data_IF_315596106739
#
_entry.id   IF_315596106739
#
_cell.length_a   1.000
_cell.length_b   1.000
_cell.length_c   1.000
_cell.angle_alpha   90.00
_cell.angle_beta   90.00
_cell.angle_gamma   90.00
#
_symmetry.space_group_name_H-M   'P 1'
#
loop_
_entity.id
_entity.type
_entity.pdbx_description
1 polymer ?
#
# COMPACT_ATOMS: atom_id res chain seq x y z
N UNK A 1 -12.74 -26.20 8.90
CA UNK A 1 -12.19 -25.86 7.72
C UNK A 1 -11.07 -24.50 8.57
N UNK A 2 -10.16 -24.24 8.74
CA UNK A 2 -8.85 -23.24 9.09
C UNK A 2 -9.10 -22.10 7.91
N UNK A 3 -9.48 -21.04 8.18
CA UNK A 3 -8.70 -20.05 6.96
C UNK A 3 -7.80 -20.08 6.48
N UNK A 4 -7.64 -19.72 5.37
CA UNK A 4 -5.90 -19.70 4.59
C UNK A 4 -5.07 -18.61 5.33
N UNK A 5 -5.41 -18.16 6.28
CA UNK A 5 -4.44 -16.82 6.74
C UNK A 5 -3.66 -17.53 8.07
N UNK A 6 -4.20 -18.77 8.07
CA UNK A 6 -2.93 -18.94 9.46
C UNK A 6 -1.96 -19.75 9.02
N UNK A 7 -1.57 -20.28 7.37
CA UNK A 7 -0.59 -20.52 7.07
C UNK A 7 0.99 -19.81 6.80
N UNK A 8 0.53 -18.17 6.30
CA UNK A 8 1.26 -17.17 6.42
C UNK A 8 1.34 -16.19 7.58
N UNK A 9 0.80 -16.95 9.19
CA UNK A 9 1.18 -16.46 10.43
C UNK A 9 0.91 -15.36 10.29
N UNK A 10 -0.23 -14.92 10.47
CA UNK A 10 -0.98 -13.39 10.61
C UNK A 10 -1.22 -13.35 12.01
N UNK A 11 -0.16 -14.08 13.08
CA UNK A 11 -0.48 -13.41 14.59
C UNK A 11 0.46 -12.30 14.93
N UNK A 12 -0.13 -11.06 15.86
CA UNK A 12 0.88 -9.92 16.03
C UNK A 12 2.13 -10.38 16.30
N UNK A 13 2.98 -10.88 15.98
CA UNK A 13 4.72 -11.19 16.23
C UNK A 13 5.55 -10.67 14.93
N UNK A 14 6.50 -10.53 15.05
CA UNK A 14 7.58 -10.02 13.83
C UNK A 14 7.09 -10.90 13.04
N UNK A 15 7.73 -10.56 11.26
CA UNK A 15 7.61 -11.36 10.46
C UNK A 15 7.78 -12.81 10.56
N UNK A 16 7.67 -14.08 10.11
CA UNK A 16 7.45 -15.02 10.90
C UNK A 16 8.80 -15.55 10.73
N UNK A 17 9.89 -16.42 11.73
CA UNK A 17 10.70 -17.41 11.30
C UNK A 17 10.72 -18.66 10.58
N UNK A 18 9.11 -18.43 10.13
CA UNK A 18 8.86 -19.31 8.71
C UNK A 18 9.16 -18.99 7.56
N UNK A 19 8.97 -17.58 7.32
CA UNK A 19 9.42 -16.59 5.98
C UNK A 19 11.12 -17.09 5.93
N UNK A 20 11.52 -16.64 6.49
CA UNK A 20 13.16 -16.66 6.91
C UNK A 20 13.38 -18.12 7.08
N UNK A 21 12.77 -19.03 7.08
CA UNK A 21 12.87 -20.49 7.03
C UNK A 21 13.04 -21.56 5.81
N UNK A 22 11.72 -20.61 5.34
CA UNK A 22 10.90 -20.84 3.77
C UNK A 22 12.17 -20.31 2.82
N UNK A 23 12.26 -19.27 2.98
CA UNK A 23 13.47 -18.45 2.14
C UNK A 23 15.03 -18.89 2.08
N UNK A 24 15.20 -19.99 2.78
CA UNK A 24 16.56 -20.32 3.02
C UNK A 24 16.51 -21.85 2.68
N UNK A 25 15.51 -22.49 2.67
CA UNK A 25 15.30 -23.73 2.44
C UNK A 25 14.32 -24.28 1.17
N UNK A 26 13.53 -23.43 1.10
CA UNK A 26 12.12 -23.66 0.29
C UNK A 26 11.86 -22.55 -0.41
N UNK A 27 13.12 -21.70 -1.64
CA UNK A 27 12.54 -20.52 -1.74
C UNK A 27 11.22 -20.42 -2.66
N UNK A 28 11.00 -21.08 -3.43
CA UNK A 28 9.59 -21.50 -3.94
C UNK A 28 9.11 -22.67 -2.91
N UNK A 29 8.19 -22.66 -2.53
CA UNK A 29 7.19 -23.18 -1.88
C UNK A 29 5.58 -23.18 -2.10
N UNK A 30 4.99 -24.74 -2.48
CA UNK A 30 3.62 -24.87 -2.56
C UNK A 30 3.13 -24.50 -1.15
N UNK A 31 1.77 -24.15 -1.36
CA UNK A 31 0.92 -23.63 0.52
C UNK A 31 -0.12 -24.00 -0.13
N UNK A 32 -0.35 -25.06 0.02
CA UNK A 32 -1.96 -25.67 0.56
C UNK A 32 -2.72 -24.90 0.84
N UNK A 33 -2.58 -23.90 1.80
CA UNK A 33 -3.75 -22.64 2.33
C UNK A 33 -4.17 -21.90 1.29
N UNK A 34 -3.37 -21.70 0.74
CA UNK A 34 -3.33 -20.57 -0.85
C UNK A 34 -3.81 -20.66 -2.13
N UNK A 35 -3.80 -22.77 -2.35
CA UNK A 35 -3.72 -23.03 -3.48
C UNK A 35 -3.06 -22.94 -4.20
N UNK A 36 -1.48 -22.19 -4.28
CA UNK A 36 -0.31 -21.63 -5.04
C UNK A 36 1.12 -21.62 -3.99
N UNK A 37 1.79 -21.04 -4.65
CA UNK A 37 3.26 -20.61 -4.30
C UNK A 37 3.91 -19.44 -3.74
N UNK A 38 4.12 -19.61 -2.62
CA UNK A 38 4.65 -18.86 -1.95
C UNK A 38 6.42 -18.74 -2.56
N UNK A 39 6.94 -16.93 -2.94
CA UNK A 39 8.25 -17.12 -3.20
C UNK A 39 8.51 -15.43 -2.23
N UNK A 40 9.43 -16.16 -1.45
CA UNK A 40 10.09 -15.19 -0.34
C UNK A 40 11.15 -14.61 -0.73
N UNK A 41 11.93 -15.18 -1.29
CA UNK A 41 13.36 -15.01 -2.02
C UNK A 41 13.64 -13.38 -3.12
N UNK A 42 14.06 -12.68 -2.66
CA UNK A 42 14.41 -11.66 -3.41
C UNK A 42 14.77 -11.49 -5.00
N UNK A 43 15.59 -12.62 -5.11
CA UNK A 43 16.00 -12.74 -6.87
C UNK A 43 14.59 -13.41 -7.84
N UNK A 44 14.09 -14.28 -7.16
CA UNK A 44 12.81 -14.86 -7.52
C UNK A 44 11.78 -13.99 -7.69
N UNK A 45 11.78 -12.98 -6.74
CA UNK A 45 10.42 -12.44 -6.46
C UNK A 45 10.83 -11.38 -7.43
N UNK A 46 11.46 -10.54 -7.69
CA UNK A 46 12.58 -9.81 -8.88
C UNK A 46 12.03 -10.39 -10.38
N UNK A 47 12.46 -11.92 -10.64
CA UNK A 47 12.06 -12.48 -12.09
C UNK A 47 10.33 -12.93 -11.97
N UNK A 48 9.92 -12.80 -10.74
CA UNK A 48 8.34 -12.79 -11.09
C UNK A 48 7.88 -11.71 -11.31
N UNK A 49 8.08 -10.76 -10.70
CA UNK A 49 7.79 -9.50 -11.04
C UNK A 49 7.69 -8.22 -12.09
N UNK A 50 8.41 -9.13 -13.00
CA UNK A 50 9.43 -8.48 -14.26
C UNK A 50 9.22 -8.87 -15.33
N UNK A 51 8.46 -10.83 -15.27
CA UNK A 51 8.34 -11.68 -16.47
C UNK A 51 6.84 -11.37 -16.04
N UNK A 52 6.13 -10.15 -16.28
CA UNK A 52 4.44 -10.10 -17.14
C UNK A 52 4.06 -10.90 -17.92
N UNK A 53 5.01 -10.94 -19.09
CA UNK A 53 4.16 -12.55 -19.92
C UNK A 53 4.44 -14.01 -19.50
N UNK A 54 4.87 -14.38 -18.43
CA UNK A 54 4.92 -15.97 -17.74
C UNK A 54 4.17 -15.37 -16.73
N UNK A 55 4.42 -14.51 -15.53
CA UNK A 55 3.61 -14.49 -14.70
C UNK A 55 2.38 -12.94 -14.65
N UNK A 56 1.42 -13.28 -14.76
CA UNK A 56 0.44 -12.15 -15.25
C UNK A 56 -0.59 -12.00 -14.01
N UNK A 57 -0.71 -10.24 -14.10
CA UNK A 57 -2.16 -10.26 -13.05
C UNK A 57 -3.58 -10.37 -14.27
N UNK A 58 -3.36 -10.46 -15.46
CA UNK A 58 -4.90 -10.42 -15.86
C UNK A 58 -5.31 -11.82 -16.53
N UNK A 59 -5.97 -12.10 -14.75
CA UNK A 59 -6.53 -13.91 -14.80
C UNK A 59 -8.11 -13.17 -14.03
N UNK A 60 -8.90 -14.28 -14.39
CA UNK A 60 -11.11 -13.69 -13.79
C UNK A 60 -10.77 -14.04 -12.31
N UNK A 61 -10.02 -14.67 -11.51
CA UNK A 61 -9.30 -14.49 -10.01
C UNK A 61 -9.09 -14.11 -9.40
N UNK A 62 -8.44 -12.82 -10.36
CA UNK A 62 -8.13 -11.28 -9.81
C UNK A 62 -8.91 -10.74 -8.75
N UNK A 63 -9.17 -10.47 -7.52
CA UNK A 63 -10.40 -10.32 -6.81
C UNK A 63 -10.87 -8.98 -6.90
N UNK A 64 -9.58 -7.80 -6.92
CA UNK A 64 -9.84 -6.33 -7.11
C UNK A 64 -10.85 -6.31 -8.65
N UNK A 65 -10.31 -7.13 -9.92
CA UNK A 65 -11.00 -6.86 -10.87
C UNK A 65 -12.59 -7.19 -11.29
N UNK A 66 -12.93 -8.30 -10.34
CA UNK A 66 -14.16 -8.69 -9.75
C UNK A 66 -15.26 -7.87 -9.27
N UNK A 67 -14.65 -6.54 -8.33
CA UNK A 67 -15.28 -5.91 -7.84
C UNK A 67 -15.45 -4.42 -8.62
N UNK A 68 -14.18 -3.71 -9.28
CA UNK A 68 -13.77 -2.63 -9.97
C UNK A 68 -13.87 -2.42 -11.15
N UNK A 69 -13.56 -3.72 -12.22
CA UNK A 69 -13.52 -4.01 -13.60
C UNK A 69 -12.08 -3.84 -13.82
N UNK A 70 -11.77 -4.17 -14.97
CA UNK A 70 -10.29 -3.99 -15.49
C UNK A 70 -9.41 -2.79 -15.47
N UNK A 71 -8.58 -3.09 -14.81
CA UNK A 71 -8.07 -1.20 -14.69
C UNK A 71 -6.14 -1.78 -15.03
N UNK A 72 -5.45 -0.40 -14.41
CA UNK A 72 -3.99 -0.53 -14.34
C UNK A 72 -3.62 -1.64 -13.15
N UNK A 73 -4.03 -1.95 -12.40
CA UNK A 73 -3.80 -3.47 -11.39
C UNK A 73 -4.15 -4.45 -12.10
N UNK A 74 -5.17 -4.91 -12.63
CA UNK A 74 -5.23 -6.35 -13.22
C UNK A 74 -4.82 -6.39 -14.81
N UNK A 75 -4.76 -5.61 -15.03
CA UNK A 75 -4.18 -6.22 -16.81
C UNK A 75 -2.59 -5.63 -16.82
N UNK A 76 -2.12 -6.68 -17.94
CA UNK A 76 -0.62 -6.55 -18.79
C UNK A 76 -0.58 -6.18 -20.04
N UNK A 77 0.76 -6.23 -20.68
CA UNK A 77 0.41 -5.66 -21.99
C UNK A 77 0.33 -4.35 -22.31
N UNK A 78 -0.14 -4.12 -23.46
CA UNK A 78 -0.60 -2.95 -24.17
C UNK A 78 -1.47 -2.46 -23.65
N UNK A 79 -3.03 -3.30 -22.66
CA UNK A 79 -4.00 -2.84 -21.95
C UNK A 79 -3.79 -2.31 -20.97
N UNK A 80 -2.69 -3.03 -20.06
CA UNK A 80 -1.90 -2.05 -18.99
C UNK A 80 -1.44 -0.61 -19.19
N UNK A 81 -0.66 -0.83 -20.25
CA UNK A 81 0.41 0.69 -20.73
C UNK A 81 -0.78 2.20 -20.86
N UNK A 82 -2.30 0.96 -21.97
CA UNK A 82 -3.15 2.19 -22.10
C UNK A 82 -4.11 2.77 -20.65
N UNK A 83 -4.09 2.03 -20.09
CA UNK A 83 -4.93 2.44 -18.44
C UNK A 83 -3.84 3.10 -17.97
N UNK A 84 -2.59 2.48 -17.97
CA UNK A 84 -2.09 3.53 -17.01
C UNK A 84 -0.88 5.05 -17.65
N UNK A 85 -0.95 5.11 -18.62
CA UNK A 85 0.01 6.26 -19.37
C UNK A 85 -0.94 7.38 -18.42
N UNK A 86 -2.06 7.67 -19.11
CA UNK A 86 -2.93 8.60 -18.48
C UNK A 86 -2.74 9.28 -16.84
N UNK A 87 -2.97 8.33 -16.10
CA UNK A 87 -2.72 8.24 -14.88
C UNK A 87 -1.42 8.38 -14.17
N UNK A 88 -0.24 8.02 -14.77
CA UNK A 88 1.34 8.55 -14.21
C UNK A 88 1.59 9.66 -14.18
N UNK A 89 2.02 10.92 -14.88
CA UNK A 89 2.51 11.74 -15.20
C UNK A 89 2.69 12.42 -13.92
N UNK A 90 1.09 13.07 -13.13
CA UNK A 90 1.26 13.79 -12.26
C UNK A 90 1.53 12.91 -10.87
N UNK A 91 2.30 12.14 -10.73
CA UNK A 91 3.04 10.70 -9.78
C UNK A 91 4.69 11.10 -9.82
N UNK A 92 4.74 11.63 -11.06
CA UNK A 92 6.39 11.65 -11.04
C UNK A 92 7.13 12.58 -10.03
N UNK A 93 8.50 12.56 -10.02
CA UNK A 93 8.91 13.18 -8.63
C UNK A 93 8.39 14.84 -8.87
N UNK A 94 8.66 15.30 -9.86
CA UNK A 94 8.75 16.75 -9.97
C UNK A 94 7.47 17.17 -9.67
N UNK A 95 6.74 16.27 -10.09
CA UNK A 95 5.22 16.93 -10.53
C UNK A 95 4.36 16.41 -9.31
N UNK A 96 4.53 15.40 -8.31
CA UNK A 96 4.87 15.38 -7.02
C UNK A 96 4.97 16.28 -6.52
N UNK A 97 6.12 16.71 -6.22
CA UNK A 97 6.95 17.99 -5.30
C UNK A 97 5.37 19.66 -5.72
N UNK A 98 5.18 19.33 -7.49
CA UNK A 98 5.12 20.62 -7.27
C UNK A 98 3.67 20.82 -7.17
N UNK A 99 2.48 19.71 -7.62
CA UNK A 99 1.51 19.37 -7.26
C UNK A 99 0.50 18.93 -6.29
N UNK A 100 1.56 18.35 -5.72
CA UNK A 100 0.95 17.94 -3.96
C UNK A 100 1.35 18.44 -2.80
N UNK A 101 2.50 18.60 -3.01
CA UNK A 101 3.42 19.00 -1.65
C UNK A 101 2.54 20.32 -0.76
N UNK A 102 2.36 21.58 -1.66
CA UNK A 102 1.87 22.39 -0.36
C UNK A 102 0.20 22.17 0.10
N UNK A 103 -0.10 21.25 -0.72
CA UNK A 103 -1.72 20.47 -0.14
C UNK A 103 -1.33 19.72 1.00
N UNK A 104 -0.11 18.84 0.58
CA UNK A 104 -0.22 17.94 1.98
C UNK A 104 0.09 17.92 3.02
N UNK A 105 1.11 19.48 3.24
CA UNK A 105 1.53 20.40 4.10
C UNK A 105 0.45 20.84 5.19
N UNK A 106 -0.48 21.69 3.56
CA UNK A 106 -1.82 22.69 4.37
C UNK A 106 -2.51 21.19 5.16
N UNK A 107 -3.07 20.37 4.73
CA UNK A 107 -3.92 19.29 5.13
C UNK A 107 -3.28 18.60 6.53
N UNK A 108 -1.91 18.31 6.59
CA UNK A 108 -1.11 17.92 7.46
C UNK A 108 -1.41 18.77 9.09
N UNK A 109 -1.00 20.13 8.60
CA UNK A 109 -0.74 21.21 9.86
C UNK A 109 -2.49 21.03 10.36
N UNK A 110 -3.59 21.09 9.51
CA UNK A 110 -4.65 21.47 9.82
C UNK A 110 -5.07 19.99 11.21
N UNK A 111 -4.83 18.92 10.82
CA UNK A 111 -4.82 17.46 11.11
C UNK A 111 -4.13 17.81 12.76
N UNK A 112 -2.86 18.16 12.62
CA UNK A 112 -1.84 18.19 13.86
C UNK A 112 -2.34 18.92 14.85
N UNK A 113 -2.45 20.37 14.30
CA UNK A 113 -3.09 21.51 15.06
C UNK A 113 -4.43 21.39 16.21
N UNK A 114 -5.13 20.39 15.83
CA UNK A 114 -6.26 19.69 15.98
C UNK A 114 -6.02 18.61 17.45
N UNK A 115 -4.82 18.03 17.15
CA UNK A 115 -4.24 17.32 17.88
C UNK A 115 -3.47 17.61 19.57
N UNK A 116 -3.19 18.75 19.14
CA UNK A 116 -1.83 19.31 19.94
C UNK A 116 -3.08 19.72 21.35
N UNK A 117 -3.90 20.20 21.37
CA UNK A 117 -4.55 20.39 22.85
C UNK A 117 -4.94 19.07 23.85
N UNK A 118 -4.67 18.10 23.17
CA UNK A 118 -5.46 16.81 23.43
C UNK A 118 -4.56 15.77 24.38
N UNK A 119 -2.81 15.79 24.41
CA UNK A 119 -2.02 15.10 24.84
C UNK A 119 -1.96 13.82 24.34
N UNK A 120 -3.27 12.75 23.96
CA UNK A 120 -3.02 11.89 23.43
C UNK A 120 -4.31 11.73 22.20
N UNK A 121 -3.36 10.96 21.12
CA UNK A 121 -4.78 10.63 20.23
C UNK A 121 -4.66 8.97 19.52
N UNK A 122 -5.44 8.97 18.74
CA UNK A 122 -5.17 7.24 18.15
C UNK A 122 -4.92 7.94 16.31
N UNK A 123 -4.22 7.81 16.57
CA UNK A 123 -3.00 8.62 14.85
C UNK A 123 -3.63 8.02 13.55
N UNK A 124 -4.23 6.58 13.62
CA UNK A 124 -4.69 5.64 12.55
C UNK A 124 -6.04 6.82 11.86
N UNK A 125 -7.08 6.89 12.62
CA UNK A 125 -8.37 7.77 12.52
C UNK A 125 -7.96 9.14 12.72
N UNK A 126 -7.31 9.49 13.25
CA UNK A 126 -7.42 11.48 13.45
C UNK A 126 -6.26 11.94 12.57
N UNK A 127 -5.12 11.55 12.01
CA UNK A 127 -4.27 11.42 10.93
C UNK A 127 -3.83 10.95 9.94
N UNK A 128 -3.67 9.47 9.97
CA UNK A 128 -3.31 8.87 8.79
C UNK A 128 -4.38 8.81 7.93
N UNK A 129 -5.40 7.87 8.36
CA UNK A 129 -6.80 7.81 7.03
C UNK A 129 -7.05 9.14 6.52
N UNK A 130 -7.44 10.37 7.50
CA UNK A 130 -7.58 11.24 7.05
C UNK A 130 -7.09 12.21 6.15
N UNK A 131 -5.42 12.25 6.28
CA UNK A 131 -4.49 12.66 5.44
C UNK A 131 -4.65 11.53 3.85
N UNK A 132 -4.83 10.69 4.06
CA UNK A 132 -4.39 9.35 2.78
C UNK A 132 -5.84 10.06 1.49
N UNK A 133 -7.32 9.62 2.69
CA UNK A 133 -8.28 10.38 1.89
C UNK A 133 -8.22 11.51 1.42
N UNK A 134 -8.31 12.53 1.81
CA UNK A 134 -8.04 14.14 1.37
C UNK A 134 -7.36 13.83 0.48
N UNK A 135 -5.76 13.44 0.38
CA UNK A 135 -5.00 13.46 -0.98
C UNK A 135 -5.53 12.48 -1.79
N UNK A 136 -6.09 11.57 -1.71
CA UNK A 136 -6.58 10.89 -3.03
C UNK A 136 -7.53 11.46 -3.71
N UNK A 137 -8.73 12.03 -2.53
CA UNK A 137 -9.71 12.93 -2.92
C UNK A 137 -9.34 13.86 -3.89
N UNK A 138 -8.25 15.00 -3.27
CA UNK A 138 -7.87 15.99 -4.39
C UNK A 138 -6.96 15.19 -5.75
N UNK A 139 -6.34 14.17 -5.65
CA UNK A 139 -5.62 13.92 -6.59
C UNK A 139 -6.79 13.41 -7.66
N UNK A 140 -7.41 12.87 -7.38
CA UNK A 140 -9.42 12.37 -8.23
C UNK A 140 -9.40 13.28 -8.97
N UNK A 141 -9.31 14.59 -8.18
CA UNK A 141 -10.46 15.87 -8.55
C UNK A 141 -12.31 15.44 -8.95
N UNK A 142 -12.52 14.24 -8.08
CA UNK A 142 -13.80 14.18 -7.93
C UNK A 142 -15.25 15.44 -7.40
N UNK A 143 -15.67 15.95 -8.56
CA UNK A 143 -16.66 17.08 -8.22
C UNK A 143 -18.02 16.76 -7.74
N UNK A 144 -18.07 17.76 -6.48
CA UNK A 144 -19.21 17.57 -5.85
C UNK A 144 -19.13 16.29 -4.45
N UNK A 145 -18.05 15.62 -4.34
CA UNK A 145 -17.86 14.62 -3.52
C UNK A 145 -16.67 15.00 -2.25
N UNK A 146 -17.33 14.58 -1.25
CA UNK A 146 -16.35 14.98 -0.36
C UNK A 146 -15.16 13.80 0.44
N UNK A 147 -14.41 14.01 1.78
CA UNK A 147 -13.29 13.18 1.89
C UNK A 147 -14.91 11.64 2.51
N UNK A 148 -15.88 12.55 3.32
CA UNK A 148 -16.20 11.25 4.57
C UNK A 148 -17.02 10.25 2.97
N UNK A 149 -17.80 10.81 2.26
CA UNK A 149 -18.33 9.81 0.73
C UNK A 149 -17.18 9.35 -0.01
N UNK A 150 -15.86 9.36 -0.14
CA UNK A 150 -15.08 8.82 -0.34
C UNK A 150 -14.46 7.50 0.43
N UNK A 151 -14.13 7.85 1.96
CA UNK A 151 -14.40 6.76 3.14
C UNK A 151 -15.43 5.80 2.56
N UNK A 152 -16.43 6.00 2.52
CA UNK A 152 -17.65 5.48 2.67
C UNK A 152 -17.38 3.87 1.42
N UNK A 153 -16.99 4.75 0.16
CA UNK A 153 -16.68 4.14 -1.27
C UNK A 153 -16.12 2.89 -0.52
N UNK A 154 -14.58 3.60 -0.24
CA UNK A 154 -13.35 2.76 -0.19
C UNK A 154 -13.59 1.67 0.69
N UNK A 155 -14.22 1.74 1.98
CA UNK A 155 -14.34 1.01 3.25
C UNK A 155 -15.28 -0.09 2.76
N UNK A 156 -16.21 0.06 1.95
CA UNK A 156 -17.20 -0.94 0.83
C UNK A 156 -16.60 -1.69 0.40
N UNK A 157 -16.08 -1.12 -0.90
CA UNK A 157 -14.66 -1.82 -2.10
C UNK A 157 -13.68 -2.51 -1.33
N UNK A 158 -13.50 -2.46 -0.78
CA UNK A 158 -12.25 -3.07 0.14
C UNK A 158 -12.35 -4.34 1.15
N UNK A 159 -13.71 -3.88 1.73
CA UNK A 159 -14.68 -5.29 2.23
C UNK A 159 -15.00 -6.31 1.50
N UNK A 160 -15.15 -5.91 0.26
CA UNK A 160 -15.83 -6.78 -0.91
C UNK A 160 -14.85 -7.43 -1.41
N UNK A 161 -13.64 -6.89 -1.85
CA UNK A 161 -12.20 -7.47 -2.51
C UNK A 161 -12.01 -8.41 -1.72
N UNK A 162 -11.94 -8.37 -0.03
CA UNK A 162 -11.39 -8.82 1.41
C UNK A 162 -12.29 -10.16 1.33
N UNK A 163 -13.45 -9.93 1.01
CA UNK A 163 -14.60 -10.78 1.67
C UNK A 163 -14.41 -12.17 0.10
N UNK A 164 -14.23 -11.80 -1.16
CA UNK A 164 -13.98 -12.47 -2.39
C UNK A 164 -12.82 -13.36 -2.23
N UNK A 165 -11.69 -12.64 -1.22
CA UNK A 165 -9.89 -13.51 -1.24
C UNK A 165 -10.62 -13.73 -0.43
N UNK A 166 -11.26 -14.10 0.84
CA UNK A 166 -11.39 -14.93 2.02
C UNK A 166 -12.36 -16.19 0.85
N UNK A 167 -12.72 -15.91 -0.18
CA UNK A 167 -13.33 -17.05 -0.98
C UNK A 167 -15.39 -16.78 -0.32
N UNK A 168 -15.46 -15.97 0.17
CA UNK A 168 -16.82 -15.37 0.19
C UNK A 168 -17.47 -14.46 -0.96
N UNK A 169 -18.71 -14.37 -0.80
CA UNK A 169 -19.30 -13.65 -2.05
C UNK A 169 -19.42 -11.48 -1.86
N UNK A 170 -19.13 -10.88 -2.70
CA UNK A 170 -18.47 -9.44 -2.75
C UNK A 170 -19.50 -9.05 -2.11
N UNK A 171 -20.56 -9.29 -1.70
CA UNK A 171 -22.18 -8.51 -1.10
C UNK A 171 -22.58 -7.41 -2.01
N UNK A 172 -23.91 -6.97 -1.54
CA UNK A 172 -24.57 -5.94 -2.15
C UNK A 172 -24.01 -4.60 -2.07
N UNK A 173 -22.85 -4.35 -0.86
CA UNK A 173 -22.32 -3.13 -0.71
C UNK A 173 -21.27 -2.49 -1.98
N UNK A 174 -19.89 -3.54 -1.85
CA UNK A 174 -19.65 -3.70 -2.48
C UNK A 174 -19.33 -2.88 -4.30
N UNK A 175 -20.51 -3.47 -4.93
CA UNK A 175 -20.81 -3.28 -5.88
C UNK A 175 -22.21 -1.94 -6.27
N UNK A 176 -22.86 -1.76 -5.11
CA UNK A 176 -23.48 -0.43 -4.93
C UNK A 176 -22.43 1.03 -4.48
N UNK A 177 -21.21 0.71 -3.84
CA UNK A 177 -20.22 1.46 -3.61
C UNK A 177 -19.61 1.61 -5.27
N UNK A 178 -18.99 0.66 -5.72
CA UNK A 178 -18.08 0.53 -7.16
C UNK A 178 -19.27 1.76 -8.07
N UNK A 179 -20.67 1.28 -8.23
CA UNK A 179 -21.95 2.33 -8.73
C UNK A 179 -21.84 3.52 -8.73
N UNK A 180 -21.53 3.89 -7.38
CA UNK A 180 -21.35 5.57 -7.17
C UNK A 180 -20.03 5.99 -7.28
N UNK A 181 -19.23 5.45 -7.21
CA UNK A 181 -18.03 6.46 -7.85
C UNK A 181 -18.18 6.16 -9.35
N UNK A 182 -18.79 5.34 -10.18
CA UNK A 182 -18.71 5.60 -11.35
C UNK A 182 -19.53 6.72 -11.68
N UNK A 183 -20.63 6.46 -11.12
CA UNK A 183 -21.86 7.96 -11.36
C UNK A 183 -20.88 9.14 -10.69
N UNK A 184 -19.86 9.49 -10.02
CA UNK A 184 -18.98 10.55 -9.52
C UNK A 184 -18.02 10.55 -10.75
N UNK A 185 -17.48 9.78 -11.01
CA UNK A 185 -16.58 9.88 -12.19
C UNK A 185 -17.23 10.48 -13.70
N UNK A 186 -18.66 9.93 -13.47
CA UNK A 186 -19.36 10.64 -14.93
C UNK A 186 -19.52 11.96 -14.69
N UNK A 187 -19.98 12.48 -13.29
CA UNK A 187 -20.29 13.80 -13.06
C UNK A 187 -18.91 14.31 -13.38
N UNK A 188 -18.03 13.67 -12.93
CA UNK A 188 -16.46 15.03 -13.12
C UNK A 188 -16.55 15.14 -14.72
N UNK A 189 -16.46 14.11 -15.14
CA UNK A 189 -16.55 14.14 -17.04
C UNK A 189 -16.97 15.02 -17.61
N UNK A 190 -18.14 15.17 -17.39
CA UNK A 190 -19.26 16.35 -17.38
C UNK A 190 -18.97 17.54 -17.24
N UNK A 191 -18.64 17.70 -16.41
CA UNK A 191 -18.60 18.98 -15.84
C UNK A 191 -17.67 20.04 -16.71
N UNK A 192 -18.04 21.37 -16.56
CA UNK A 192 -17.12 22.17 -17.50
C UNK A 192 -16.19 22.83 -17.44
N UNK A 193 -15.86 22.77 -15.80
CA UNK A 193 -14.63 23.10 -14.98
C UNK A 193 -13.59 22.80 -15.02
N UNK A 194 -12.28 23.23 -14.62
CA UNK A 194 -11.21 22.68 -14.47
C UNK A 194 -10.29 21.45 -14.84
N UNK A 195 -9.94 21.41 -15.63
CA UNK A 195 -8.98 20.00 -15.76
C UNK A 195 -8.47 18.98 -14.56
N UNK A 196 -8.36 18.05 -14.80
CA UNK A 196 -8.77 16.61 -13.88
C UNK A 196 -8.11 15.68 -14.26
N UNK A 197 -7.27 14.84 -13.22
CA UNK A 197 -6.84 13.28 -13.87
C UNK A 197 -7.70 12.72 -14.31
N UNK A 198 -9.06 12.72 -13.94
CA UNK A 198 -9.73 11.58 -14.52
C UNK A 198 -10.76 12.19 -16.04
N UNK A 199 -10.28 13.81 -16.33
CA UNK A 199 -10.42 13.87 -17.55
C UNK A 199 -9.54 13.81 -18.98
N UNK A 200 -8.21 13.91 -18.35
CA UNK A 200 -7.10 13.47 -19.12
C UNK A 200 -7.09 11.97 -19.32
N UNK A 201 -7.74 11.29 -18.55
CA UNK A 201 -7.46 9.47 -18.82
C UNK A 201 -8.75 9.54 -19.26
N UNK A 202 -9.81 10.07 -19.69
CA UNK A 202 -11.00 9.80 -20.53
C UNK A 202 -10.66 10.44 -21.86
N UNK A 203 -9.28 11.09 -22.34
CA UNK A 203 -9.13 11.09 -23.56
C UNK A 203 -8.73 10.15 -24.59
N UNK A 204 -8.63 8.56 -23.49
CA UNK A 204 -7.89 7.13 -24.43
C UNK A 204 -8.91 6.38 -23.48
N UNK A 205 -9.48 6.67 -22.68
CA UNK A 205 -10.44 5.58 -22.00
C UNK A 205 -11.75 5.48 -21.94
N UNK A 206 -12.78 4.75 -21.98
CA UNK A 206 -13.92 5.25 -21.47
C UNK A 206 -14.55 5.14 -20.38
N UNK A 207 -15.59 5.52 -20.10
CA UNK A 207 -15.84 6.30 -18.44
C UNK A 207 -15.89 4.83 -17.44
N UNK A 208 -16.48 3.99 -18.02
CA UNK A 208 -16.16 2.84 -16.72
C UNK A 208 -15.07 2.47 -17.00
N UNK A 209 -14.13 2.34 -17.51
CA UNK A 209 -12.52 2.25 -17.32
C UNK A 209 -11.69 2.92 -16.58
N UNK A 210 -12.04 4.12 -16.73
CA UNK A 210 -11.80 5.58 -15.78
C UNK A 210 -12.19 5.93 -14.49
N UNK A 211 -13.89 5.21 -14.31
CA UNK A 211 -14.15 4.14 -12.79
C UNK A 211 -13.34 3.53 -12.23
N UNK A 212 -12.87 2.56 -13.07
CA UNK A 212 -12.21 1.65 -12.37
C UNK A 212 -10.85 1.69 -12.35
N UNK A 213 -9.88 2.33 -12.48
CA UNK A 213 -8.98 3.17 -12.43
C UNK A 213 -8.62 3.97 -10.95
N UNK A 214 -9.73 4.59 -11.26
CA UNK A 214 -10.06 5.81 -9.89
C UNK A 214 -10.45 4.86 -9.23
N UNK A 215 -11.24 3.90 -8.89
CA UNK A 215 -11.07 3.04 -7.67
C UNK A 215 -9.73 2.25 -7.34
N UNK A 216 -9.40 1.62 -8.09
CA UNK A 216 -8.11 1.71 -8.00
C UNK A 216 -7.42 2.26 -7.05
N UNK A 217 -6.86 3.72 -7.84
CA UNK A 217 -6.27 4.68 -7.12
C UNK A 217 -6.36 4.74 -5.60
N UNK A 218 -8.18 4.75 -5.58
CA UNK A 218 -8.69 5.19 -4.21
C UNK A 218 -8.09 4.50 -3.05
N UNK A 219 -8.31 2.73 -3.71
CA UNK A 219 -7.86 1.91 -2.76
C UNK A 219 -6.24 1.64 -2.93
N UNK A 220 -5.47 1.85 -3.47
CA UNK A 220 -4.19 1.79 -3.33
C UNK A 220 -3.68 2.94 -2.40
N UNK A 221 -4.29 4.17 -2.60
CA UNK A 221 -3.63 5.49 -2.04
C UNK A 221 -3.97 5.44 -0.20
N UNK A 222 -5.52 4.90 0.06
CA UNK A 222 -5.95 5.11 1.23
C UNK A 222 -5.29 3.78 1.99
N UNK A 223 -5.64 3.03 1.79
CA UNK A 223 -4.52 1.71 2.76
C UNK A 223 -3.50 1.70 2.84
N UNK A 224 -2.67 1.76 2.12
CA UNK A 224 -0.75 1.56 1.79
C UNK A 224 -0.52 2.95 2.69
N UNK A 225 -0.51 4.01 2.32
CA UNK A 225 -0.47 5.19 2.61
C UNK A 225 -0.59 5.86 4.38
N UNK A 226 -1.88 4.81 4.97
CA UNK A 226 -2.13 5.08 6.33
C UNK A 226 -1.51 4.14 6.83
N UNK A 227 -1.05 2.47 6.21
CA UNK A 227 0.41 1.77 6.63
C UNK A 227 0.83 2.35 6.65
N UNK A 228 2.18 2.98 6.09
CA UNK A 228 2.74 3.95 5.67
C UNK A 228 3.28 4.76 7.03
N UNK A 229 2.58 5.88 7.11
CA UNK A 229 2.06 6.29 8.02
C UNK A 229 2.49 5.96 9.64
N UNK A 230 1.58 4.93 10.11
CA UNK A 230 1.28 4.20 11.29
C UNK A 230 2.14 2.95 11.06
N UNK A 231 2.77 2.48 10.56
CA UNK A 231 4.07 1.56 10.76
C UNK A 231 5.21 2.55 10.88
N UNK A 232 5.57 3.18 9.79
CA UNK A 232 6.86 3.86 10.65
C UNK A 232 7.08 4.66 11.66
N UNK A 233 5.60 5.56 11.95
CA UNK A 233 5.78 6.20 13.24
C UNK A 233 5.98 4.84 14.52
N UNK A 234 5.08 3.61 14.43
CA UNK A 234 5.08 2.71 16.10
C UNK A 234 6.60 2.09 15.15
N UNK A 235 7.49 1.93 14.20
CA UNK A 235 8.80 1.44 14.33
C UNK A 235 9.58 2.49 14.73
N UNK A 236 9.74 3.94 14.59
CA UNK A 236 10.24 4.74 15.73
C UNK A 236 9.96 5.07 17.14
N UNK A 237 8.65 5.25 17.21
CA UNK A 237 8.49 4.84 19.05
C UNK A 237 8.96 3.93 19.55
N UNK A 238 9.09 2.77 18.68
CA UNK A 238 9.70 1.48 19.70
C UNK A 238 11.17 1.25 20.04
N UNK A 239 11.60 1.76 18.53
CA UNK A 239 13.08 2.10 19.02
C UNK A 239 13.51 3.31 19.15
N UNK A 240 13.48 3.97 20.72
CA UNK A 240 13.89 5.07 21.23
C UNK A 240 15.39 5.57 20.61
N UNK A 241 16.47 4.48 20.30
CA UNK A 241 17.65 5.24 19.97
C UNK A 241 17.62 5.57 18.61
N UNK A 242 16.98 4.99 17.46
CA UNK A 242 16.62 5.33 16.18
C UNK A 242 15.94 7.00 15.88
N UNK A 243 14.80 6.76 16.62
CA UNK A 243 14.39 7.66 17.00
C UNK A 243 15.28 8.95 17.73
N UNK A 244 16.16 8.90 18.54
CA UNK A 244 17.05 10.03 19.12
C UNK A 244 17.89 10.58 17.87
N UNK A 245 18.00 9.64 16.70
CA UNK A 245 18.95 9.35 15.67
C UNK A 245 18.49 10.22 14.72
N UNK A 246 17.02 10.31 13.91
CA UNK A 246 16.40 11.23 13.40
C UNK A 246 16.20 12.58 14.04
N UNK A 247 15.95 12.66 15.28
CA UNK A 247 15.20 14.29 16.11
C UNK A 247 16.95 14.81 16.21
N UNK A 248 18.07 14.10 16.27
CA UNK A 248 19.51 15.13 16.09
C UNK A 248 19.86 15.53 14.71
N UNK A 249 18.89 14.65 13.49
CA UNK A 249 19.34 15.18 12.30
C UNK A 249 18.17 14.43 11.39
N UNK A 250 17.59 15.37 10.87
CA UNK A 250 16.20 15.74 10.26
C UNK A 250 16.52 14.66 9.27
N UNK A 251 17.76 14.57 8.41
CA UNK A 251 18.36 14.21 7.37
C UNK A 251 18.28 12.60 7.07
N UNK A 252 17.94 12.04 8.04
CA UNK A 252 17.80 10.68 8.42
C UNK A 252 16.03 10.20 8.61
N UNK A 253 15.29 11.63 8.53
CA UNK A 253 13.75 10.97 8.30
C UNK A 253 13.41 9.97 7.19
N UNK A 254 13.89 10.47 5.98
CA UNK A 254 13.66 9.64 4.73
C UNK A 254 14.50 8.18 4.84
N UNK A 255 15.10 8.24 5.79
CA UNK A 255 15.75 6.77 5.70
C UNK A 255 15.54 6.02 6.57
N UNK A 256 14.16 6.61 7.55
CA UNK A 256 13.45 5.53 8.36
C UNK A 256 12.31 5.17 7.70
N UNK A 257 11.80 6.13 7.11
CA UNK A 257 11.28 5.63 6.03
C UNK A 257 11.17 4.37 4.71
N UNK A 258 12.07 4.74 4.26
CA UNK A 258 12.07 3.65 3.74
C UNK A 258 12.68 2.55 4.42
N UNK A 259 13.64 2.23 5.55
CA UNK A 259 13.64 1.23 6.37
C UNK A 259 12.44 0.54 7.21
N UNK A 260 11.11 1.55 7.34
CA UNK A 260 9.65 1.16 7.71
C UNK A 260 9.39 0.42 6.54
N UNK A 261 9.49 0.77 5.33
CA UNK A 261 8.94 0.07 4.25
C UNK A 261 9.41 -1.32 4.22
N UNK A 262 10.72 -1.53 4.08
CA UNK A 262 11.53 -2.88 4.46
C UNK A 262 11.05 -3.44 5.39
N UNK A 263 10.82 -3.43 6.44
CA UNK A 263 10.57 -4.18 7.42
C UNK A 263 8.99 -4.49 7.53
N UNK A 264 7.92 -3.02 7.10
CA UNK A 264 7.01 -3.48 7.05
C UNK A 264 6.24 -2.62 6.02
N UNK A 265 6.04 -3.94 4.94
CA UNK A 265 5.29 -2.79 3.75
C UNK A 265 3.95 -2.57 4.07
N UNK A 266 3.20 -1.96 3.64
CA UNK A 266 1.56 -1.48 3.52
C UNK A 266 1.23 -2.38 3.01
N UNK A 267 1.75 -3.42 1.77
CA UNK A 267 1.12 -4.30 1.11
C UNK A 267 1.81 -5.47 1.20
N UNK A 268 2.10 -6.65 1.56
CA UNK A 268 2.84 -7.63 2.61
C UNK A 268 3.06 -8.49 1.06
N UNK A 269 2.30 -8.81 0.09
CA UNK A 269 2.27 -9.65 -1.03
C UNK A 269 1.65 -9.16 -2.21
N UNK A 270 1.80 -9.37 -3.34
CA UNK A 270 1.73 -9.24 -4.56
C UNK A 270 1.55 -10.79 -5.35
N UNK A 271 0.16 -11.02 -5.96
CA UNK A 271 -0.34 -11.92 -6.91
C UNK A 271 0.39 -12.31 -8.34
N UNK A 272 0.81 -13.07 -8.68
CA UNK A 272 0.39 -13.30 -10.13
C UNK A 272 -0.20 -14.70 -10.30
N UNK A 273 -0.22 -15.15 -11.80
CA UNK A 273 -0.82 -16.35 -12.36
C UNK A 273 0.26 -16.62 -13.29
N UNK A 274 0.67 -17.92 -13.43
CA UNK A 274 1.39 -18.65 -14.41
C UNK A 274 0.27 -18.44 -15.96
N UNK A 275 1.15 -18.27 -16.85
CA UNK A 275 0.32 -18.03 -18.08
C UNK A 275 0.54 -19.72 -19.19
N UNK A 276 1.90 -20.46 -18.59
CA UNK A 276 2.32 -21.37 -18.89
C UNK A 276 3.18 -22.31 -17.88
N UNK A 277 3.58 -23.21 -18.37
CA UNK A 277 4.24 -23.88 -17.41
C UNK A 277 5.89 -23.66 -17.64
N UNK A 278 6.49 -23.66 -16.30
CA UNK A 278 7.80 -22.90 -16.42
C UNK A 278 8.21 -23.09 -14.78
N UNK A 279 9.61 -23.15 -15.37
CA UNK A 279 10.59 -23.36 -13.66
C UNK A 279 10.93 -22.32 -12.99
N UNK A 280 10.71 -22.13 -11.35
CA UNK A 280 11.12 -20.67 -10.98
C UNK A 280 11.78 -21.09 -9.78
N UNK A 281 13.28 -21.07 -10.10
CA UNK A 281 13.97 -21.67 -9.26
C UNK A 281 14.27 -23.71 -9.38
N UNK A 282 14.03 -24.24 -8.42
CA UNK A 282 13.79 -25.60 -8.67
C UNK A 282 12.70 -26.18 -8.30
N UNK A 283 11.43 -24.79 -8.52
CA UNK A 283 9.76 -25.40 -8.85
C UNK A 283 9.81 -25.38 -10.04
N UNK A 284 8.86 -26.68 -10.13
CA UNK A 284 7.88 -26.51 -11.27
C UNK A 284 6.63 -26.50 -11.17
N UNK A 285 6.30 -25.01 -11.77
CA UNK A 285 4.81 -24.10 -11.64
C UNK A 285 3.95 -24.50 -13.41
N UNK A 286 2.81 -25.01 -12.85
CA UNK A 286 1.85 -24.87 -14.29
C UNK A 286 1.09 -23.80 -14.53
N UNK A 287 0.71 -23.80 -15.83
CA UNK A 287 0.01 -23.41 -16.22
C UNK A 287 -1.58 -23.15 -15.23
N UNK A 288 -1.72 -22.02 -15.03
CA UNK A 288 -2.84 -21.03 -14.10
C UNK A 288 -2.44 -20.82 -12.16
N UNK A 289 -1.47 -21.42 -11.98
CA UNK A 289 -0.52 -21.59 -10.98
C UNK A 289 -0.76 -20.07 -10.12
N UNK A 290 -1.38 -20.15 -9.08
CA UNK A 290 -1.30 -18.64 -8.18
C UNK A 290 0.36 -18.60 -7.88
N UNK A 291 0.99 -17.42 -7.91
CA UNK A 291 2.21 -17.57 -7.39
C UNK A 291 2.15 -16.07 -6.78
N UNK A 292 1.92 -16.09 -5.67
CA UNK A 292 2.53 -14.93 -4.65
C UNK A 292 3.80 -14.40 -4.28
N UNK A 293 3.83 -13.65 -4.55
CA UNK A 293 5.46 -12.79 -4.04
C UNK A 293 5.02 -12.14 -2.30
N UNK A 294 6.26 -12.58 -1.73
CA UNK A 294 6.13 -12.16 -0.51
C UNK A 294 6.97 -10.86 -0.15
N UNK A 295 6.71 -9.82 -0.76
CA UNK A 295 7.57 -8.35 -0.17
C UNK A 295 8.10 -8.25 0.49
N UNK A 296 7.32 -8.88 2.21
CA UNK A 296 7.91 -8.83 3.37
C UNK A 296 9.20 -9.75 3.62
N UNK A 297 8.78 -10.99 2.57
CA UNK A 297 10.00 -12.09 3.06
C UNK A 297 10.93 -11.19 2.13
N UNK A 298 10.71 -11.11 1.03
CA UNK A 298 11.81 -10.34 0.15
C UNK A 298 12.51 -9.27 0.40
N UNK A 299 11.84 -8.35 1.66
CA UNK A 299 12.67 -7.03 1.88
C UNK A 299 13.57 -7.75 3.25
N UNK A 300 13.47 -8.83 3.60
CA UNK A 300 14.59 -9.75 4.68
C UNK A 300 15.22 -10.51 4.28
N UNK A 301 15.72 -10.40 3.18
CA UNK A 301 16.49 -11.23 2.49
C UNK A 301 18.21 -11.51 2.68
N UNK A 302 18.74 -11.79 3.84
CA UNK A 302 20.19 -11.88 4.29
C UNK A 302 21.24 -11.57 2.97
N UNK A 303 20.88 -11.95 1.49
CA UNK A 303 21.59 -12.00 0.50
C UNK A 303 21.74 -10.50 0.14
N UNK A 304 20.72 -9.59 0.84
CA UNK A 304 21.00 -8.32 0.44
C UNK A 304 20.97 -7.45 1.68
N UNK A 305 20.33 -7.67 2.49
CA UNK A 305 19.81 -7.01 4.12
C UNK A 305 20.68 -7.85 5.32
N UNK A 306 22.10 -7.46 5.67
CA UNK A 306 22.50 -7.66 6.41
C UNK A 306 21.40 -7.41 7.79
N UNK A 307 21.90 -8.15 8.64
CA UNK A 307 21.08 -8.59 9.91
C UNK A 307 19.47 -7.90 9.68
N UNK A 308 18.79 -8.59 9.13
CA UNK A 308 17.44 -8.57 8.19
C UNK A 308 16.37 -7.76 9.29
N UNK A 309 16.06 -8.05 10.10
CA UNK A 309 15.31 -7.85 11.25
C UNK A 309 15.27 -7.37 11.63
N UNK A 310 16.45 -6.06 12.28
CA UNK A 310 16.78 -4.62 12.51
C UNK A 310 16.55 -3.63 12.40
N UNK A 311 16.07 -2.83 12.51
CA UNK A 311 15.80 -1.50 11.99
C UNK A 311 16.61 -0.76 12.54
N UNK A 312 17.19 0.49 11.38
CA UNK A 312 18.46 0.69 11.24
C UNK A 312 18.50 1.86 10.21
N UNK A 313 17.78 3.34 10.74
CA UNK A 313 17.55 4.17 10.47
C UNK A 313 18.78 4.68 8.93
N UNK A 314 19.45 4.21 9.39
CA UNK A 314 20.85 4.49 8.47
C UNK A 314 21.27 3.58 7.40
N UNK A 315 20.47 2.85 7.51
CA UNK A 315 20.66 1.10 6.40
C UNK A 315 21.13 1.40 5.05
N UNK A 316 22.20 1.87 4.49
CA UNK A 316 22.05 2.41 2.79
C UNK A 316 21.26 1.49 1.68
N UNK A 317 20.81 0.11 2.59
CA UNK A 317 20.22 -0.52 1.72
C UNK A 317 18.71 -0.58 0.98
N UNK A 318 18.21 0.35 2.64
CA UNK A 318 17.06 0.36 3.23
C UNK A 318 16.03 0.76 1.21
N UNK A 319 16.63 1.34 0.43
CA UNK A 319 16.02 1.71 -0.83
C UNK A 319 16.10 0.90 -2.20
N UNK A 320 16.42 -0.47 -1.17
CA UNK A 320 16.39 -1.38 -2.48
C UNK A 320 15.05 -2.44 -2.24
N UNK A 321 14.13 -1.89 -0.87
CA UNK A 321 13.25 -2.57 -0.70
C UNK A 321 12.11 -2.65 -1.84
N UNK A 322 11.46 -3.41 -1.37
CA UNK A 322 9.67 -3.99 -2.80
C UNK A 322 8.84 -3.55 -2.19
N UNK A 323 8.45 -3.02 -1.16
CA UNK A 323 7.19 -2.21 -0.59
C UNK A 323 6.36 -2.10 -1.97
N UNK A 324 7.32 -1.26 -2.96
CA UNK A 324 6.04 -0.79 -4.12
C UNK A 324 6.16 -1.40 -5.38
N UNK A 325 6.25 -2.59 -4.84
CA UNK A 325 6.47 -3.98 -6.16
C UNK A 325 7.86 -3.68 -7.02
N UNK A 326 8.12 -3.77 -8.30
CA UNK A 326 8.77 -3.74 -9.27
C UNK A 326 8.10 -4.38 -10.89
N UNK A 327 8.90 -3.69 -11.82
CA UNK A 327 8.57 -4.16 -13.18
C UNK A 327 7.70 -3.11 -13.67
N UNK A 328 6.74 -4.21 -14.71
CA UNK A 328 5.26 -3.10 -15.34
C UNK A 328 4.37 -2.43 -13.84
N UNK A 329 4.25 -3.08 -13.12
CA UNK A 329 3.46 -2.90 -11.91
C UNK A 329 3.91 -2.31 -10.98
N UNK A 330 4.95 -1.57 -10.99
CA UNK A 330 5.52 -0.55 -10.17
C UNK A 330 4.82 0.77 -9.51
N UNK A 331 4.49 0.91 -8.26
CA UNK A 331 3.70 1.81 -7.94
C UNK A 331 3.93 3.29 -8.17
N UNK A 332 2.59 3.56 -9.09
CA UNK A 332 2.59 4.88 -9.70
C UNK A 332 2.59 6.10 -8.70
N UNK A 333 2.49 5.78 -7.37
CA UNK A 333 1.97 6.72 -6.84
C UNK A 333 3.51 6.85 -5.70
N UNK A 334 4.39 5.97 -5.77
CA UNK A 334 5.15 6.07 -5.04
C UNK A 334 6.19 7.18 -3.93
N UNK A 335 5.96 8.19 -4.88
CA UNK A 335 6.55 9.37 -4.71
C UNK A 335 5.44 10.48 -3.82
N UNK A 336 4.18 10.34 -3.99
CA UNK A 336 3.46 10.72 -3.25
C UNK A 336 3.35 10.19 -1.87
N UNK A 337 3.28 8.67 -1.79
CA UNK A 337 2.89 8.47 -0.70
C UNK A 337 4.51 8.55 0.55
N UNK A 338 5.46 8.74 -0.22
CA UNK A 338 6.53 9.02 0.40
C UNK A 338 6.42 10.59 0.66
N UNK A 339 5.99 11.44 0.14
CA UNK A 339 5.89 12.97 0.38
C UNK A 339 4.48 12.99 1.37
N UNK A 340 3.63 12.04 1.38
CA UNK A 340 2.66 12.21 2.95
C UNK A 340 3.26 11.76 4.06
N UNK A 341 3.70 10.49 3.51
CA UNK A 341 4.84 9.92 5.25
C UNK A 341 5.80 11.05 5.92
N UNK A 342 6.34 11.52 4.53
CA UNK A 342 7.25 12.35 5.69
C UNK A 342 7.04 13.59 6.21
N UNK A 343 6.07 14.13 5.62
CA UNK A 343 5.25 15.33 6.14
C UNK A 343 4.92 15.14 7.20
N UNK A 344 4.18 13.83 7.35
CA UNK A 344 2.95 13.59 8.24
C UNK A 344 3.65 13.47 9.67
N UNK A 345 5.47 12.27 9.55
CA UNK A 345 6.01 12.09 10.41
C UNK A 345 6.98 13.44 10.92
N UNK A 346 7.41 13.74 10.07
CA UNK A 346 8.24 15.54 10.30
C UNK A 346 6.74 16.55 11.48
N UNK A 347 5.93 16.47 10.50
CA UNK A 347 4.93 17.13 11.82
C UNK A 347 4.53 16.89 13.20
N UNK A 348 4.74 15.37 13.20
CA UNK A 348 4.03 14.67 14.53
C UNK A 348 5.60 14.75 15.38
N UNK A 349 6.72 14.87 14.85
CA UNK A 349 7.94 15.02 15.65
C UNK A 349 8.55 16.13 16.13
N UNK A 350 8.53 17.43 15.24
CA UNK A 350 8.58 18.56 15.62
C UNK A 350 7.40 19.41 16.25
N UNK A 351 6.25 18.77 16.60
CA UNK A 351 5.02 19.50 17.40
C UNK A 351 4.14 18.67 18.38
N UNK A 352 5.16 17.53 18.82
CA UNK A 352 4.37 16.86 19.70
C UNK A 352 5.31 16.60 20.27
N UNK A 353 5.85 17.26 21.63
CA UNK A 353 6.85 17.05 22.84
C UNK A 353 6.86 15.73 23.10
N UNK A 354 7.51 14.93 23.39
CA UNK A 354 7.97 13.70 24.41
C UNK A 354 6.77 13.05 23.44
N UNK A 355 6.87 12.68 22.28
CA UNK A 355 5.92 11.78 21.56
C UNK A 355 6.45 10.48 21.58
N UNK A 356 5.34 9.46 22.15
CA UNK A 356 5.33 7.92 22.78
C UNK A 356 4.53 7.26 22.64
N UNK A 357 4.28 5.77 22.50
CA UNK A 357 3.54 4.79 22.19
C UNK A 357 2.75 4.97 23.68
N UNK A 358 1.69 5.02 23.87
CA UNK A 358 0.76 5.20 25.04
C UNK A 358 0.41 3.17 25.19
N UNK A 359 0.99 3.36 26.44
CA UNK A 359 1.49 1.69 27.12
C UNK A 359 0.35 0.85 27.82
N UNK A 360 -0.82 1.63 27.78
CA UNK A 360 -2.58 0.95 28.05
C UNK A 360 -3.08 0.33 26.56
N UNK A 361 -2.32 0.96 25.32
CA UNK A 361 -3.25 0.13 24.55
C UNK A 361 -1.47 -0.03 23.25
N UNK A 362 -1.04 -1.51 23.69
CA UNK A 362 -0.37 -1.66 22.93
C UNK A 362 -0.73 -1.96 21.60
N UNK A 363 0.18 -1.06 20.08
CA UNK A 363 -0.16 -1.26 18.69
C UNK A 363 0.68 -2.34 18.18
N UNK A 364 0.28 -3.21 17.51
CA UNK A 364 0.84 -4.27 16.70
C UNK A 364 0.58 -4.47 15.41
N UNK A 365 1.25 -4.47 14.34
CA UNK A 365 0.90 -4.50 13.05
C UNK A 365 0.14 -5.97 12.80
N UNK A 366 -0.71 -5.74 11.43
CA UNK A 366 -1.99 -7.03 11.52
C UNK A 366 -1.99 -7.11 9.85
N UNK A 367 -2.54 -8.19 9.22
CA UNK A 367 -3.24 -8.02 8.09
C UNK A 367 -2.15 -8.94 6.92
N UNK A 368 -2.46 -10.01 6.61
CA UNK A 368 -2.24 -10.24 5.46
C UNK A 368 -1.54 -9.87 4.27
N UNK A 369 -2.73 -9.24 3.58
CA UNK A 369 -2.12 -8.37 1.86
C UNK A 369 -2.23 -6.84 2.48
N UNK A 370 -2.61 -6.28 3.22
CA UNK A 370 -2.51 -5.06 3.94
C UNK A 370 -1.93 -5.21 5.37
N UNK A 371 -0.74 -4.83 6.11
CA UNK A 371 -0.45 -4.57 7.23
C UNK A 371 -0.10 -3.47 7.76
N UNK A 372 -1.10 -3.09 8.62
CA UNK A 372 -0.69 -2.02 10.00
C UNK A 372 -1.66 -2.37 10.90
N UNK A 373 -1.25 -0.85 12.05
CA UNK A 373 -1.78 -1.94 13.60
C UNK A 373 -3.53 -0.90 13.18
N UNK A 374 -4.13 -2.13 13.88
CA UNK A 374 -5.72 -1.71 14.02
C UNK A 374 -5.88 -0.12 14.18
N UNK A 375 -4.75 0.11 15.69
CA UNK A 375 -5.12 1.60 15.99
C UNK A 375 -3.61 1.64 16.54
N UNK A 376 -3.40 3.13 16.20
CA UNK A 376 -1.92 3.61 16.85
C UNK A 376 -2.40 4.59 18.09
N UNK A 377 -2.45 4.34 19.59
CA UNK A 377 -2.45 5.18 20.56
C UNK A 377 -1.26 5.63 20.43
N UNK A 378 -0.89 6.74 20.92
CA UNK A 378 0.08 7.48 21.35
C UNK A 378 -0.03 9.03 22.65
N UNK A 379 0.28 9.26 23.02
CA UNK A 379 0.47 10.20 24.17
C UNK A 379 1.86 11.48 23.72
N UNK A 380 1.84 12.65 24.31
CA UNK A 380 3.12 13.59 24.05
C UNK A 380 2.42 14.61 25.49
N UNK A 381 3.48 15.33 25.94
CA UNK A 381 3.50 16.45 26.79
C UNK A 381 2.75 17.63 26.06
N UNK A 382 2.04 18.48 27.16
CA UNK A 382 1.46 19.13 27.08
C UNK A 382 2.48 20.32 27.09
#
# INVERSE_FOLDING_TARGET
>A
PRAPHDALDTRPRAPPPRLARRRARDPVSWLPELAGWLVPRRDLALDVMRDAVTFTVDDPRFSTAQVVGPSMLSLDGDAHARHREPFAPPFRPRAVHDGFAAFVERVTDRLVTALEPAGAAELRRTLAGPLAVAVVTEALGLVGTDADTVLDWYESIVRAVSDITAGLDAGPAGTAASARLRAAVEATLTDRGAHSLLKTAAERLTPSEVASNAAVMMFGGIETTEAMITNALLLLLRHPDQLALVRADAGLLDGAIEESLRLEPGAMVVDRYATRDTCLGEADIREGDLVTVSLAGANRDPAVFADPDRFDVRRPEARLQLAFAHGPHHCVAAHLARLETRVALRSLLDRLPGLRLDPEHPATPYGLVFRKPPALHVRWDR
#
